data_IF_640156141052
#
_entry.id   IF_640156141052
#
_cell.length_a   1.000
_cell.length_b   1.000
_cell.length_c   1.000
_cell.angle_alpha   90.00
_cell.angle_beta   90.00
_cell.angle_gamma   90.00
#
_symmetry.space_group_name_H-M   'P 1'
#
loop_
_entity.id
_entity.type
_entity.pdbx_description
1 polymer ?
#
# COMPACT_ATOMS: atom_id res chain seq x y z
N UNK A 1 -4.13 -8.05 12.15
CA UNK A 1 -3.35 -8.24 10.56
C UNK A 1 -2.77 -6.64 9.42
N UNK A 2 -3.88 -5.49 10.57
CA UNK A 2 -3.33 -4.62 9.59
C UNK A 2 -1.41 -4.08 9.81
N UNK A 3 -1.01 -3.61 10.56
CA UNK A 3 0.61 -3.30 10.88
C UNK A 3 1.50 -4.15 10.35
N UNK A 4 1.09 -5.79 10.31
CA UNK A 4 1.59 -6.55 9.30
C UNK A 4 1.05 -6.31 7.83
N UNK A 5 0.68 -6.55 7.14
CA UNK A 5 0.20 -5.75 5.81
C UNK A 5 0.56 -4.93 5.36
N UNK A 6 0.64 -3.78 6.14
CA UNK A 6 1.49 -2.42 6.20
C UNK A 6 2.99 -2.49 5.18
N UNK A 7 3.62 -2.85 6.70
CA UNK A 7 5.11 -3.18 6.72
C UNK A 7 5.26 -4.40 6.11
N UNK A 8 4.50 -5.50 5.55
CA UNK A 8 4.55 -6.01 4.54
C UNK A 8 4.88 -5.32 2.97
N UNK A 9 3.60 -4.86 3.03
CA UNK A 9 3.76 -4.48 1.40
C UNK A 9 4.99 -3.29 1.57
N UNK A 10 5.55 -2.41 2.10
CA UNK A 10 6.46 -1.64 2.18
C UNK A 10 7.58 -2.31 2.22
N UNK A 11 7.98 -3.35 2.82
CA UNK A 11 8.86 -4.30 2.40
C UNK A 11 9.10 -4.95 1.33
N UNK A 12 8.14 -5.26 0.87
CA UNK A 12 8.22 -5.54 -1.01
C UNK A 12 8.40 -5.03 -2.01
N UNK A 13 8.13 -3.57 -2.12
CA UNK A 13 8.30 -2.75 -2.77
C UNK A 13 9.86 -1.82 -2.72
N UNK A 14 10.03 -2.60 -1.88
CA UNK A 14 11.47 -1.55 -1.64
C UNK A 14 12.93 -2.54 -0.97
N UNK A 15 12.50 -3.73 -1.74
CA UNK A 15 13.60 -5.50 -1.46
C UNK A 15 15.05 -4.57 -2.25
N UNK A 16 14.85 -3.89 -3.47
CA UNK A 16 16.17 -3.25 -4.43
C UNK A 16 16.02 -1.90 -3.92
N UNK A 17 15.80 -1.30 -2.64
CA UNK A 17 16.08 0.16 -2.93
C UNK A 17 17.17 0.61 -2.24
N UNK A 18 17.79 1.80 -2.27
CA UNK A 18 19.17 2.25 -3.11
C UNK A 18 19.13 3.32 -1.51
N UNK A 19 17.60 3.79 -1.21
CA UNK A 19 17.75 5.41 -0.14
C UNK A 19 16.72 4.48 0.35
N UNK A 20 16.86 4.90 2.09
CA UNK A 20 16.13 4.59 2.84
C UNK A 20 14.16 5.43 2.47
N UNK A 21 14.37 6.48 1.83
CA UNK A 21 13.33 7.39 1.24
C UNK A 21 12.26 6.90 0.80
N UNK A 22 12.63 5.88 -0.08
CA UNK A 22 11.91 5.40 -1.15
C UNK A 22 10.58 4.41 -0.38
N UNK A 23 11.01 3.89 1.34
CA UNK A 23 10.01 3.33 1.83
C UNK A 23 8.53 3.93 1.86
N UNK A 24 9.20 5.94 2.05
CA UNK A 24 7.90 6.31 1.96
C UNK A 24 6.93 6.82 1.69
N UNK A 25 6.92 6.55 0.15
CA UNK A 25 5.38 6.63 -0.39
C UNK A 25 4.66 4.95 -0.47
N UNK A 26 5.65 3.88 -0.17
CA UNK A 26 4.73 2.40 -0.11
C UNK A 26 3.98 2.75 1.34
N UNK A 27 4.92 3.04 2.02
CA UNK A 27 4.38 2.62 3.34
C UNK A 27 2.76 3.49 3.29
N UNK A 28 2.80 5.21 3.14
CA UNK A 28 1.71 5.82 2.92
C UNK A 28 0.50 4.86 2.33
N UNK A 29 1.10 4.66 0.78
CA UNK A 29 0.15 3.85 -0.06
C UNK A 29 -0.87 2.48 0.80
N UNK A 30 -0.18 1.84 1.39
CA UNK A 30 -0.03 0.62 2.25
C UNK A 30 -1.16 1.06 2.90
N UNK A 31 -1.15 2.11 3.77
CA UNK A 31 -1.91 2.56 4.90
C UNK A 31 -3.32 2.85 4.32
N UNK A 32 -3.46 3.55 3.18
CA UNK A 32 -4.29 3.81 2.54
C UNK A 32 -5.35 2.57 1.82
N UNK A 33 -4.93 1.90 1.24
CA UNK A 33 -5.22 0.70 1.44
C UNK A 33 -5.93 -0.05 2.82
N UNK A 34 -4.75 -0.47 3.77
CA UNK A 34 -6.10 -1.03 4.87
C UNK A 34 -7.17 -0.12 5.25
N UNK A 35 -7.25 1.15 5.22
CA UNK A 35 -8.25 2.24 5.45
C UNK A 35 -9.36 2.04 4.99
N UNK A 36 -9.01 1.99 3.03
CA UNK A 36 -10.40 1.33 1.65
C UNK A 36 -10.68 0.45 2.60
N UNK A 37 -9.93 -0.83 2.69
CA UNK A 37 -10.32 -2.01 3.42
C UNK A 37 -11.14 -1.92 4.71
N UNK A 38 -10.91 -1.51 5.64
CA UNK A 38 -11.68 -1.68 6.63
C UNK A 38 -12.87 -0.40 6.42
N UNK A 39 -13.13 0.35 5.89
CA UNK A 39 -14.11 1.05 6.00
C UNK A 39 -15.08 0.49 5.00
N UNK A 40 -14.44 0.02 4.51
CA UNK A 40 -15.26 -0.43 2.98
C UNK A 40 -15.83 -1.79 3.67
N UNK A 41 -16.57 -2.26 4.98
CA UNK A 41 -16.57 -3.30 5.74
C UNK A 41 -15.48 -5.24 4.86
N UNK A 42 -14.65 -4.61 4.76
CA UNK A 42 -13.28 -5.35 4.09
C UNK A 42 -13.79 -5.99 2.96
N UNK A 43 -14.36 -5.08 1.97
CA UNK A 43 -13.78 -5.50 0.31
C UNK A 43 -12.67 -5.49 -0.50
N UNK A 44 -12.02 -6.28 -0.70
CA UNK A 44 -11.01 -6.50 -1.37
C UNK A 44 -10.73 -6.16 -2.51
N UNK A 45 -12.18 -5.42 -2.99
CA UNK A 45 -12.13 -5.01 -4.63
C UNK A 45 -11.90 -3.35 -4.22
N UNK A 46 -11.89 -2.75 -3.32
CA UNK A 46 -11.49 -1.63 -3.00
C UNK A 46 -10.20 -1.07 -2.55
N UNK A 47 -9.08 -1.84 -2.27
CA UNK A 47 -7.76 -2.15 -2.21
C UNK A 47 -7.25 -2.04 -3.16
N UNK A 48 -7.85 -3.15 -4.27
CA UNK A 48 -7.31 -3.32 -5.62
C UNK A 48 -7.58 -2.31 -6.56
N UNK A 49 -8.77 -1.75 -6.28
CA UNK A 49 -8.97 -0.41 -7.25
C UNK A 49 -8.25 0.58 -6.74
N UNK A 50 -8.06 0.51 -5.44
CA UNK A 50 -7.08 1.82 -5.16
C UNK A 50 -5.62 1.71 -5.71
N UNK A 51 -5.11 0.31 -5.34
CA UNK A 51 -3.81 0.22 -5.89
C UNK A 51 -3.81 0.32 -7.27
N UNK A 52 -4.50 0.09 -8.36
CA UNK A 52 -4.40 0.24 -9.42
C UNK A 52 -4.48 1.61 -9.75
N UNK A 53 -5.33 2.23 -8.94
CA UNK A 53 -5.67 3.79 -9.45
C UNK A 53 -3.97 4.78 -9.05
N UNK A 54 -3.64 4.38 -8.16
CA UNK A 54 -2.32 4.71 -7.22
C UNK A 54 -1.10 4.10 -8.95
N UNK A 55 -1.03 2.96 -9.14
CA UNK A 55 0.03 2.64 -10.26
C UNK A 55 -0.21 3.88 -11.90
N UNK A 56 -1.54 3.95 -11.83
CA UNK A 56 -2.44 4.64 -13.09
C UNK A 56 -1.84 6.36 -13.05
N UNK A 57 -1.74 6.70 -11.98
CA UNK A 57 -0.79 8.18 -11.40
C UNK A 57 0.19 8.26 -11.64
N UNK A 58 0.81 6.94 -10.92
CA UNK A 58 2.08 7.44 -10.29
C UNK A 58 3.44 6.71 -11.91
N UNK A 59 2.59 6.23 -13.13
CA UNK A 59 3.58 5.69 -13.75
C UNK A 59 2.76 6.21 -15.10
#
# INVERSE_FOLDING_TARGET
MYIVSIVGFTYFHCTDAVSPFEAGPYFIAAVVFVIGYHFSHRNLAVPIALHMITNLIAF
#
